data_IF_751919801380
#
_entry.id   IF_751919801380
#
_cell.length_a   1.000
_cell.length_b   1.000
_cell.length_c   1.000
_cell.angle_alpha   90.00
_cell.angle_beta   90.00
_cell.angle_gamma   90.00
#
_symmetry.space_group_name_H-M   'P 1'
#
loop_
_entity.id
_entity.type
_entity.pdbx_description
1 polymer ?
#
# COMPACT_ATOMS: atom_id res chain seq x y z
N UNK A 1 33.94 -57.83 -29.99
CA UNK A 1 35.25 -57.97 -29.72
C UNK A 1 35.32 -57.56 -28.43
N UNK A 2 34.76 -58.92 -27.06
CA UNK A 2 34.69 -58.60 -25.89
C UNK A 2 36.31 -58.03 -25.43
N UNK A 3 35.84 -56.95 -24.34
CA UNK A 3 36.96 -56.75 -23.55
C UNK A 3 36.33 -56.83 -21.80
N UNK A 4 36.52 -57.58 -21.27
CA UNK A 4 36.07 -57.71 -19.53
C UNK A 4 37.26 -57.35 -19.26
N UNK A 5 37.25 -55.96 -18.23
CA UNK A 5 38.37 -56.12 -17.06
C UNK A 5 37.04 -55.52 -16.08
N UNK A 6 37.55 -56.99 -15.02
CA UNK A 6 36.87 -57.30 -13.83
C UNK A 6 37.69 -56.23 -12.79
N UNK A 7 36.75 -55.16 -11.99
CA UNK A 7 37.23 -54.89 -11.01
C UNK A 7 36.46 -54.45 -9.95
N UNK A 8 36.09 -55.01 -9.02
CA UNK A 8 35.81 -55.53 -7.69
C UNK A 8 34.95 -54.12 -7.31
N UNK A 9 33.84 -54.55 -6.78
CA UNK A 9 32.64 -54.04 -5.77
C UNK A 9 32.68 -53.73 -4.96
N UNK A 10 33.51 -52.77 -4.03
CA UNK A 10 33.31 -52.03 -2.62
C UNK A 10 32.03 -52.16 -2.81
N UNK A 11 30.71 -52.93 -1.24
CA UNK A 11 30.37 -52.70 -1.03
C UNK A 11 30.25 -52.10 0.20
N UNK A 12 29.98 -50.38 -0.03
CA UNK A 12 30.08 -49.73 1.03
C UNK A 12 28.67 -48.81 1.80
N UNK A 13 28.00 -50.09 2.58
CA UNK A 13 26.92 -49.62 2.94
C UNK A 13 27.21 -48.61 4.35
N UNK A 14 26.75 -47.63 3.44
CA UNK A 14 26.72 -46.27 4.22
C UNK A 14 25.68 -45.61 4.02
N UNK A 15 24.70 -45.99 5.05
CA UNK A 15 23.29 -45.43 5.25
C UNK A 15 23.86 -44.08 6.94
N UNK A 16 24.34 -42.92 6.13
CA UNK A 16 24.38 -42.02 6.55
C UNK A 16 24.14 -40.55 6.59
N UNK A 17 22.73 -40.39 7.21
CA UNK A 17 21.91 -39.52 7.55
C UNK A 17 22.95 -38.26 6.87
N UNK A 18 22.83 -37.59 5.92
CA UNK A 18 22.84 -36.37 5.64
C UNK A 18 21.72 -34.89 5.58
N UNK A 19 20.70 -35.67 6.07
CA UNK A 19 19.46 -35.05 6.68
C UNK A 19 20.03 -34.09 8.34
N UNK A 20 20.38 -33.08 7.86
CA UNK A 20 20.39 -32.49 9.08
C UNK A 20 21.16 -30.62 9.34
N UNK A 21 21.45 -30.05 8.24
CA UNK A 21 22.01 -29.12 8.36
C UNK A 21 21.60 -28.49 7.11
N UNK A 22 20.85 -28.20 6.34
CA UNK A 22 20.34 -26.90 5.15
C UNK A 22 20.53 -26.35 6.59
N UNK A 23 22.00 -25.03 6.46
CA UNK A 23 21.69 -23.92 6.48
C UNK A 23 19.97 -23.04 6.63
N UNK A 24 19.72 -22.34 7.94
CA UNK A 24 18.69 -21.49 7.72
C UNK A 24 18.54 -20.41 6.88
N UNK A 25 17.85 -20.55 5.70
CA UNK A 25 18.20 -19.36 4.98
C UNK A 25 17.55 -18.02 5.69
N UNK A 26 18.36 -17.04 5.04
CA UNK A 26 18.35 -15.98 6.02
C UNK A 26 16.93 -15.00 6.31
N UNK A 27 16.13 -15.41 5.17
CA UNK A 27 14.33 -15.20 5.50
C UNK A 27 14.39 -15.32 6.74
N UNK A 28 14.34 -17.00 6.67
CA UNK A 28 13.63 -18.11 7.49
C UNK A 28 14.19 -17.65 9.39
N UNK A 29 15.04 -16.88 9.45
CA UNK A 29 15.65 -15.84 10.34
C UNK A 29 15.14 -15.12 10.70
N UNK A 30 15.16 -14.03 9.87
CA UNK A 30 14.44 -12.81 9.83
C UNK A 30 12.59 -12.70 10.25
N UNK A 31 12.27 -13.65 9.47
CA UNK A 31 10.80 -14.25 10.24
C UNK A 31 10.75 -14.95 11.35
N UNK A 32 11.27 -15.62 11.95
CA UNK A 32 11.33 -16.16 13.13
C UNK A 32 11.91 -15.39 14.26
N UNK A 33 12.47 -14.10 13.82
CA UNK A 33 12.87 -13.01 14.67
C UNK A 33 12.00 -12.08 15.05
N UNK A 34 11.42 -11.38 13.52
CA UNK A 34 10.13 -10.97 13.94
C UNK A 34 8.63 -11.42 14.66
N UNK A 35 8.46 -12.56 14.02
CA UNK A 35 7.54 -13.64 14.99
C UNK A 35 8.19 -13.18 16.70
N UNK A 36 9.04 -13.46 17.01
CA UNK A 36 9.34 -13.43 18.97
C UNK A 36 9.51 -12.05 19.27
N UNK A 37 9.20 -11.18 18.25
CA UNK A 37 9.92 -9.65 18.78
C UNK A 37 7.84 -9.03 18.86
N UNK A 38 7.24 -9.68 18.30
CA UNK A 38 5.63 -9.26 18.00
C UNK A 38 5.07 -10.29 18.83
N UNK A 39 5.37 -11.30 18.91
CA UNK A 39 4.44 -11.95 19.76
C UNK A 39 4.63 -13.13 21.28
N UNK A 40 6.00 -12.91 21.45
CA UNK A 40 6.63 -12.81 22.91
C UNK A 40 5.95 -12.63 23.81
N UNK A 41 5.69 -13.25 25.09
CA UNK A 41 5.69 -12.62 26.42
C UNK A 41 6.71 -11.56 26.47
N UNK A 42 6.38 -10.28 27.32
CA UNK A 42 5.47 -10.11 27.80
C UNK A 42 4.83 -8.99 26.64
N UNK A 43 3.09 -9.15 26.40
CA UNK A 43 2.42 -8.47 25.17
C UNK A 43 3.11 -7.36 25.09
N UNK A 44 2.87 -7.43 23.09
CA UNK A 44 3.53 -6.48 22.47
C UNK A 44 2.70 -4.94 22.43
N UNK A 45 2.73 -4.32 22.74
CA UNK A 45 4.12 -3.16 22.82
C UNK A 45 4.19 -3.42 24.16
N UNK A 46 5.65 -3.64 24.63
CA UNK A 46 5.98 -3.93 26.43
C UNK A 46 5.55 -2.30 26.80
N UNK A 47 5.37 -2.28 28.33
CA UNK A 47 5.16 -1.72 29.27
C UNK A 47 6.36 -1.17 29.82
N UNK A 48 7.10 -1.96 29.61
CA UNK A 48 8.52 -1.34 29.84
C UNK A 48 9.08 -0.31 28.99
N UNK A 49 9.86 0.91 29.52
CA UNK A 49 10.41 1.92 28.74
C UNK A 49 11.37 0.83 27.60
N UNK A 50 12.23 0.61 28.31
CA UNK A 50 13.96 -0.26 28.05
C UNK A 50 13.09 -1.70 26.48
N UNK A 51 11.74 -1.74 26.58
CA UNK A 51 11.49 -2.74 25.59
C UNK A 51 11.63 -2.41 24.27
N UNK A 52 12.89 -2.99 23.49
CA UNK A 52 13.41 -2.63 22.10
C UNK A 52 13.20 -3.43 21.29
N UNK A 53 12.35 -4.32 21.34
CA UNK A 53 11.54 -5.42 20.40
C UNK A 53 10.67 -4.53 19.20
N UNK A 54 10.41 -3.38 19.47
CA UNK A 54 9.38 -2.56 18.23
C UNK A 54 10.56 -2.37 17.36
N UNK A 55 11.86 -1.70 17.66
CA UNK A 55 13.21 -0.98 17.21
C UNK A 55 13.36 -2.55 16.29
N UNK A 56 13.32 -3.53 17.35
CA UNK A 56 13.72 -4.63 16.40
C UNK A 56 13.04 -5.17 15.06
N UNK A 57 12.06 -5.24 15.53
CA UNK A 57 10.90 -5.44 14.66
C UNK A 57 11.04 -4.86 13.22
N UNK A 58 10.98 -3.21 12.87
CA UNK A 58 11.02 -2.09 12.83
C UNK A 58 12.92 -2.49 11.72
N UNK A 59 13.67 -2.90 12.64
CA UNK A 59 15.00 -2.81 11.71
C UNK A 59 14.77 -4.85 10.87
N UNK A 60 14.17 -5.49 11.42
CA UNK A 60 14.06 -6.88 10.35
C UNK A 60 13.49 -6.27 9.66
N UNK A 61 11.91 -6.14 9.43
CA UNK A 61 11.01 -5.55 8.31
C UNK A 61 12.12 -4.59 7.64
N UNK A 62 12.56 -3.57 7.74
CA UNK A 62 14.05 -2.68 7.24
C UNK A 62 15.24 -3.79 6.16
N UNK A 63 15.62 -4.87 6.81
CA UNK A 63 16.43 -5.47 5.92
C UNK A 63 15.51 -6.60 5.63
N UNK A 64 14.75 -7.41 5.75
CA UNK A 64 13.65 -8.07 4.79
C UNK A 64 13.68 -7.13 3.15
N UNK A 65 13.06 -5.88 3.72
CA UNK A 65 12.92 -4.99 2.84
C UNK A 65 14.06 -4.75 1.46
N UNK A 66 15.22 -4.40 2.06
CA UNK A 66 16.34 -4.31 1.72
C UNK A 66 17.22 -5.32 0.73
N UNK A 67 17.03 -6.59 1.56
CA UNK A 67 16.88 -7.66 1.16
C UNK A 67 16.24 -8.23 -0.35
N UNK A 68 14.88 -7.63 -0.40
CA UNK A 68 14.09 -7.89 -1.79
C UNK A 68 14.48 -6.91 -2.86
N UNK A 69 14.90 -5.24 -2.37
CA UNK A 69 15.12 -4.61 -3.21
C UNK A 69 16.13 -5.12 -4.02
N UNK A 70 17.47 -5.61 -3.49
CA UNK A 70 18.40 -5.86 -4.10
C UNK A 70 18.79 -7.13 -4.64
N UNK A 71 17.42 -8.17 -4.78
CA UNK A 71 17.60 -9.77 -5.12
C UNK A 71 18.38 -10.55 -4.56
N UNK A 72 18.49 -9.79 -2.82
CA UNK A 72 19.71 -11.31 -2.61
C UNK A 72 18.39 -11.80 -1.73
N UNK A 73 17.12 -11.74 -1.70
CA UNK A 73 16.17 -12.47 -0.97
C UNK A 73 15.80 -13.50 -1.49
N UNK A 74 16.39 -15.01 -0.98
CA UNK A 74 15.62 -16.24 -1.51
C UNK A 74 14.33 -16.46 -1.92
N UNK A 75 13.51 -17.10 -3.01
CA UNK A 75 12.07 -16.94 -2.96
C UNK A 75 11.68 -17.92 -1.50
N UNK A 76 10.62 -16.91 -1.07
CA UNK A 76 10.23 -18.12 0.21
C UNK A 76 9.40 -18.69 -0.01
N UNK A 77 9.33 -20.06 0.37
CA UNK A 77 8.37 -21.28 -0.25
C UNK A 77 6.61 -20.78 0.42
N UNK A 78 5.84 -21.32 0.13
CA UNK A 78 4.42 -21.14 0.29
C UNK A 78 4.07 -20.97 2.13
N UNK A 79 4.98 -21.76 3.11
CA UNK A 79 4.38 -22.07 4.43
C UNK A 79 4.99 -20.79 4.82
N UNK A 80 6.59 -20.20 4.44
CA UNK A 80 7.23 -18.91 4.83
C UNK A 80 6.45 -17.48 4.53
N UNK A 81 5.77 -17.81 2.93
CA UNK A 81 5.08 -16.73 2.52
C UNK A 81 3.79 -16.55 3.20
N UNK A 82 3.04 -17.47 3.66
CA UNK A 82 1.84 -17.53 4.68
C UNK A 82 2.53 -17.16 6.09
N UNK A 83 3.37 -17.27 6.55
CA UNK A 83 4.07 -16.85 8.03
C UNK A 83 4.54 -15.44 7.99
N UNK A 84 4.79 -14.82 6.86
CA UNK A 84 4.94 -13.40 6.53
C UNK A 84 3.60 -12.76 6.53
N UNK A 85 2.54 -13.66 5.91
CA UNK A 85 1.27 -12.71 5.85
C UNK A 85 1.17 -12.74 7.22
N UNK A 86 1.17 -13.76 7.95
CA UNK A 86 0.38 -13.59 9.36
C UNK A 86 1.10 -12.17 10.29
N UNK A 87 1.94 -12.15 10.06
CA UNK A 87 3.24 -11.30 10.60
C UNK A 87 2.30 -10.29 10.87
N UNK A 88 2.78 -9.37 9.29
CA UNK A 88 1.95 -8.23 8.92
C UNK A 88 0.39 -7.57 8.88
N UNK A 89 0.18 -8.75 9.24
CA UNK A 89 -1.22 -8.54 9.91
C UNK A 89 -1.16 -8.41 10.94
N UNK A 90 -0.73 -9.32 12.17
CA UNK A 90 -0.82 -8.95 13.34
C UNK A 90 -0.61 -7.43 13.47
N UNK A 91 0.57 -6.95 12.80
CA UNK A 91 1.92 -5.91 12.97
C UNK A 91 0.43 -4.49 12.24
N UNK A 92 -0.19 -4.54 11.56
CA UNK A 92 -1.19 -4.01 10.93
C UNK A 92 -2.49 -3.73 12.11
N UNK A 93 -2.44 -4.87 12.71
CA UNK A 93 -3.70 -4.67 14.00
C UNK A 93 -2.88 -4.04 15.62
N UNK A 94 -2.09 -3.82 15.24
CA UNK A 94 -1.47 -2.77 16.35
C UNK A 94 -2.02 -1.41 16.25
N UNK A 95 -2.28 -0.78 17.54
CA UNK A 95 -3.03 0.51 17.95
C UNK A 95 -1.81 1.38 17.50
N UNK A 96 -2.78 2.33 16.68
CA UNK A 96 -1.77 4.08 16.38
C UNK A 96 -1.37 4.47 17.17
N UNK A 97 -2.04 4.65 18.38
CA UNK A 97 -2.31 5.45 19.51
C UNK A 97 -0.58 5.08 20.59
N UNK A 98 0.21 4.39 20.12
CA UNK A 98 1.56 4.05 20.46
C UNK A 98 2.56 4.32 19.53
N UNK A 99 3.23 4.98 19.28
CA UNK A 99 4.39 5.77 18.35
C UNK A 99 5.17 4.27 17.83
N UNK A 100 5.35 3.86 18.81
CA UNK A 100 6.10 2.08 18.66
C UNK A 100 5.50 1.49 17.21
N UNK A 101 4.37 0.91 17.81
CA UNK A 101 3.82 0.04 17.09
C UNK A 101 2.58 0.71 15.97
N UNK A 102 3.29 2.10 15.53
CA UNK A 102 2.56 2.82 14.63
C UNK A 102 4.14 2.92 13.52
N UNK A 103 5.14 3.36 14.29
CA UNK A 103 6.65 2.75 13.55
C UNK A 103 6.74 1.16 12.53
N UNK A 104 6.32 0.56 13.46
CA UNK A 104 6.23 -1.20 13.05
C UNK A 104 5.15 -1.43 11.74
N UNK A 105 3.93 -0.61 11.79
CA UNK A 105 3.09 -0.56 10.89
C UNK A 105 3.43 0.09 9.56
N UNK A 106 4.50 1.24 9.70
CA UNK A 106 4.64 1.68 8.46
C UNK A 106 5.81 1.11 7.97
N UNK A 107 6.86 0.58 8.86
CA UNK A 107 7.99 -0.47 8.11
C UNK A 107 6.74 -1.58 7.32
N UNK A 108 6.03 -2.08 8.13
CA UNK A 108 5.18 -3.35 7.43
C UNK A 108 4.35 -3.08 6.17
N UNK A 109 3.76 -1.29 5.90
CA UNK A 109 3.52 -1.18 5.10
C UNK A 109 4.54 -0.95 3.87
N UNK A 110 5.80 -0.49 4.02
CA UNK A 110 6.83 -0.70 3.20
C UNK A 110 6.83 -2.13 2.80
N UNK A 111 7.19 -3.29 3.10
CA UNK A 111 7.04 -4.54 2.63
C UNK A 111 6.11 -5.04 1.75
N UNK A 112 4.67 -4.60 2.03
CA UNK A 112 3.86 -4.64 1.21
C UNK A 112 3.70 -3.97 -0.07
N UNK A 113 4.31 -2.79 0.03
CA UNK A 113 4.73 -2.09 -1.15
C UNK A 113 5.13 -2.74 -2.25
N UNK A 114 6.10 -3.90 -2.12
CA UNK A 114 6.15 -4.72 -3.24
C UNK A 114 5.87 -5.71 -3.51
N UNK A 115 4.65 -6.55 -2.62
CA UNK A 115 3.98 -7.96 -2.54
C UNK A 115 3.55 -7.32 -3.93
N UNK A 116 3.25 -8.99 -4.27
CA UNK A 116 1.89 -9.43 -5.46
C UNK A 116 0.76 -8.94 -5.44
N UNK A 117 -0.18 -8.14 -6.34
CA UNK A 117 -1.50 -8.24 -6.28
C UNK A 117 -2.25 -9.11 -5.56
N UNK A 118 -2.07 -9.92 -6.23
CA UNK A 118 -2.49 -11.26 -5.56
C UNK A 118 -2.64 -11.26 -3.40
N UNK A 119 -1.39 -10.28 -3.05
CA UNK A 119 -1.03 -10.51 -1.81
C UNK A 119 -2.78 -9.55 -0.78
N UNK A 120 -3.03 -8.54 -1.70
CA UNK A 120 -4.57 -8.07 -1.16
C UNK A 120 -5.74 -8.79 -0.94
N UNK A 121 -6.02 -10.21 -1.67
CA UNK A 121 -6.56 -11.01 -1.32
C UNK A 121 -6.74 -11.68 0.04
N UNK A 122 -4.90 -12.08 0.54
CA UNK A 122 -5.11 -12.19 1.77
C UNK A 122 -5.27 -11.20 2.75
N UNK A 123 -4.68 -10.18 2.46
CA UNK A 123 -5.42 -9.36 3.49
C UNK A 123 -6.40 -8.83 3.62
N UNK A 124 -7.21 -9.21 2.31
CA UNK A 124 -8.77 -8.74 2.82
C UNK A 124 -9.53 -9.97 3.59
N UNK A 125 -8.92 -11.22 3.36
CA UNK A 125 -9.58 -12.56 3.86
C UNK A 125 -9.08 -12.27 5.50
N UNK A 126 -8.39 -11.91 6.05
CA UNK A 126 -7.73 -11.40 6.96
C UNK A 126 -8.06 -9.97 7.66
N UNK A 127 -8.83 -9.94 6.98
CA UNK A 127 -9.01 -8.17 7.76
C UNK A 127 -7.89 -6.99 7.70
N UNK A 128 -6.81 -7.29 7.11
CA UNK A 128 -5.97 -6.19 7.02
C UNK A 128 -6.04 -4.94 5.97
N UNK A 129 -6.96 -5.03 5.33
CA UNK A 129 -7.44 -3.67 4.44
C UNK A 129 -7.84 -2.43 5.05
N UNK A 130 -8.75 -2.68 6.53
CA UNK A 130 -9.35 -1.87 7.43
C UNK A 130 -8.08 -0.99 7.87
N UNK A 131 -7.29 -1.68 8.76
CA UNK A 131 -6.09 -1.28 8.98
C UNK A 131 -5.25 -0.57 8.29
N UNK A 132 -4.64 -0.63 7.50
CA UNK A 132 -3.83 0.08 5.92
C UNK A 132 -5.13 1.25 5.79
N UNK A 133 -5.89 1.14 6.07
CA UNK A 133 -7.06 2.56 5.83
C UNK A 133 -6.54 3.44 6.95
N UNK A 134 -6.74 3.11 8.25
CA UNK A 134 -5.94 3.87 9.62
C UNK A 134 -4.78 3.87 9.39
N UNK A 135 -3.89 3.56 8.73
CA UNK A 135 -2.44 4.00 8.22
C UNK A 135 -2.59 5.15 7.32
N UNK A 136 -3.55 5.40 6.47
CA UNK A 136 -3.59 6.22 5.27
C UNK A 136 -3.91 7.68 6.41
N UNK A 137 -5.03 7.38 7.02
CA UNK A 137 -5.55 8.46 8.20
C UNK A 137 -4.39 9.24 8.69
N UNK A 138 -4.01 7.96 9.37
CA UNK A 138 -2.92 8.64 10.64
C UNK A 138 -1.73 9.39 9.80
N UNK A 139 -1.31 8.81 8.68
CA UNK A 139 -0.35 9.39 7.61
C UNK A 139 -0.98 10.73 7.04
N UNK A 140 -2.24 10.74 6.16
CA UNK A 140 -2.74 11.88 6.06
C UNK A 140 -2.83 13.20 7.08
N UNK A 141 -3.37 13.23 7.96
CA UNK A 141 -3.52 13.62 9.17
C UNK A 141 -2.32 14.29 9.72
N UNK A 142 -1.25 13.71 9.71
CA UNK A 142 0.36 13.75 9.86
C UNK A 142 0.67 14.97 9.14
N UNK A 143 0.38 14.48 7.99
CA UNK A 143 1.39 15.06 6.52
C UNK A 143 0.56 16.82 6.25
N UNK A 144 -1.06 16.48 6.19
CA UNK A 144 -1.49 17.60 5.22
C UNK A 144 -2.20 18.18 6.37
N UNK A 145 -2.48 17.88 7.56
CA UNK A 145 -3.10 18.60 8.63
C UNK A 145 -2.38 19.11 9.54
N UNK A 146 -1.20 18.44 10.32
CA UNK A 146 -0.26 18.96 11.62
C UNK A 146 0.48 19.64 10.76
N UNK A 147 1.23 18.50 10.01
CA UNK A 147 2.31 19.33 9.64
C UNK A 147 2.04 20.66 8.35
N UNK A 148 1.32 20.86 7.84
CA UNK A 148 0.44 21.61 7.15
C UNK A 148 1.16 21.93 5.54
N UNK A 149 1.98 20.95 5.08
CA UNK A 149 2.94 21.21 4.18
C UNK A 149 4.19 20.88 4.14
N UNK A 150 4.22 20.71 5.12
CA UNK A 150 6.52 20.48 5.81
C UNK A 150 6.58 19.95 5.32
N UNK A 151 7.93 19.96 4.43
CA UNK A 151 8.93 18.88 4.19
C UNK A 151 8.80 18.13 2.94
N UNK A 152 9.62 17.95 2.02
CA UNK A 152 9.64 16.86 1.27
C UNK A 152 9.23 15.14 1.21
N UNK A 153 10.14 15.45 2.34
CA UNK A 153 10.04 13.54 3.26
C UNK A 153 9.28 13.54 3.87
N UNK A 154 8.47 14.05 4.44
CA UNK A 154 6.74 13.82 5.37
C UNK A 154 6.02 13.45 3.99
N UNK A 155 5.89 14.26 3.28
CA UNK A 155 4.77 13.40 1.89
C UNK A 155 5.30 12.27 0.86
N UNK A 156 6.87 12.17 0.73
CA UNK A 156 7.43 10.71 0.41
C UNK A 156 7.10 9.77 1.25
N UNK A 157 6.96 9.62 2.64
CA UNK A 157 5.98 8.79 3.27
C UNK A 157 4.75 8.47 3.45
N UNK A 158 3.90 8.58 2.59
CA UNK A 158 2.64 8.69 2.16
C UNK A 158 2.61 7.52 1.06
N UNK A 159 3.90 7.77 -0.23
CA UNK A 159 4.18 6.80 -1.65
C UNK A 159 3.53 5.41 -0.93
N UNK A 160 4.38 4.50 -0.34
CA UNK A 160 3.76 3.36 -0.36
C UNK A 160 2.63 3.16 0.21
N UNK A 161 1.63 3.92 1.37
CA UNK A 161 0.05 3.31 1.58
C UNK A 161 -0.25 4.07 0.05
N UNK A 162 -0.40 4.78 -0.32
CA UNK A 162 -1.06 5.33 -1.40
C UNK A 162 -0.52 3.77 -2.77
N UNK A 163 0.66 3.83 -2.81
CA UNK A 163 0.70 2.57 -3.76
C UNK A 163 0.28 1.35 -3.62
N UNK A 164 0.69 0.80 -2.32
CA UNK A 164 -0.61 -0.63 -1.85
C UNK A 164 -1.82 -0.16 -2.20
N UNK A 165 -2.64 1.06 -1.55
CA UNK A 165 -4.36 0.82 -1.95
C UNK A 165 -4.31 1.09 -3.11
N UNK A 166 -3.85 1.63 -4.41
CA UNK A 166 -3.62 1.50 -5.45
C UNK A 166 -3.86 0.73 -6.12
N UNK A 167 -2.88 -0.54 -6.21
CA UNK A 167 -2.75 -1.85 -6.91
C UNK A 167 -3.64 -2.89 -6.21
N UNK A 168 -3.78 -2.62 -5.12
CA UNK A 168 -5.07 -3.68 -4.56
C UNK A 168 -5.99 -3.02 -5.24
N UNK A 169 -6.61 -2.43 -5.20
CA UNK A 169 -7.43 -1.90 -5.77
C UNK A 169 -8.05 -1.73 -7.21
N UNK A 170 -7.30 -1.85 -7.49
CA UNK A 170 -7.35 -2.00 -9.17
C UNK A 170 -7.06 -3.76 -9.69
N UNK A 171 -6.84 -4.52 -8.53
CA UNK A 171 -6.92 -5.75 -8.71
C UNK A 171 -7.78 -6.55 -7.95
N UNK A 172 -8.55 -5.99 -7.21
CA UNK A 172 -9.71 -6.46 -6.52
C UNK A 172 -10.57 -5.81 -6.47
N UNK A 173 -12.11 -5.88 -6.68
CA UNK A 173 -13.15 -5.02 -6.52
C UNK A 173 -14.50 -4.63 -5.43
N UNK A 174 -13.86 -5.77 -4.64
CA UNK A 174 -13.66 -5.91 -2.76
C UNK A 174 -13.46 -4.98 -2.15
N UNK A 175 -11.63 -5.15 -2.41
CA UNK A 175 -11.18 -4.25 -1.87
C UNK A 175 -11.49 -2.53 -2.97
N UNK A 176 -11.31 -2.57 -3.83
CA UNK A 176 -11.93 -1.42 -4.74
C UNK A 176 -12.87 -0.74 -3.67
N UNK A 177 -13.99 -1.07 -3.44
CA UNK A 177 -15.36 -0.72 -2.62
C UNK A 177 -15.30 -0.50 -1.16
N UNK A 178 -14.32 -1.08 -0.18
CA UNK A 178 -13.80 -0.76 0.81
C UNK A 178 -13.06 0.63 0.93
N UNK A 179 -12.09 0.95 0.14
CA UNK A 179 -11.07 1.73 -0.20
C UNK A 179 -12.09 2.93 -0.65
N UNK A 180 -13.04 2.99 -1.70
CA UNK A 180 -14.12 3.75 -2.64
C UNK A 180 -14.66 4.15 -0.92
N UNK A 181 -15.72 3.15 -0.05
CA UNK A 181 -16.51 3.36 0.87
C UNK A 181 -16.36 4.33 1.95
N UNK A 182 -14.37 4.19 2.53
CA UNK A 182 -14.01 5.24 3.03
C UNK A 182 -13.50 6.12 2.48
N UNK A 183 -13.43 6.56 1.38
CA UNK A 183 -12.77 8.03 0.61
C UNK A 183 -13.92 9.04 0.39
N UNK A 184 -15.21 8.35 -0.16
CA UNK A 184 -16.26 9.00 -0.49
C UNK A 184 -17.44 7.52 0.39
N UNK A 185 -17.73 8.21 1.77
CA UNK A 185 -18.79 7.82 2.43
C UNK A 185 -20.17 7.38 2.37
N UNK A 186 -20.66 6.56 1.89
CA UNK A 186 -22.28 6.40 1.60
C UNK A 186 -22.95 7.53 1.81
N UNK A 187 -22.89 8.00 3.03
CA UNK A 187 -23.63 8.70 4.06
C UNK A 187 -23.83 10.19 3.55
N UNK A 188 -22.52 10.47 3.02
CA UNK A 188 -22.11 11.62 2.13
C UNK A 188 -22.19 11.60 0.31
N UNK A 189 -22.48 10.29 0.09
CA UNK A 189 -22.52 10.05 -1.59
C UNK A 189 -23.89 11.01 -1.84
N UNK A 190 -25.03 10.69 -1.32
CA UNK A 190 -26.48 10.88 -2.23
C UNK A 190 -26.07 12.71 -2.21
N UNK A 191 -25.74 13.18 -1.29
CA UNK A 191 -25.44 15.37 -1.17
C UNK A 191 -24.80 15.62 -2.13
N UNK A 192 -23.41 14.15 -2.57
CA UNK A 192 -22.76 14.28 -4.09
C UNK A 192 -23.26 14.03 -5.33
N UNK A 193 -24.36 13.20 -4.85
CA UNK A 193 -24.99 12.25 -6.44
C UNK A 193 -25.46 13.81 -7.02
N UNK A 194 -26.36 14.28 -6.22
CA UNK A 194 -27.66 15.16 -6.26
C UNK A 194 -26.30 16.92 -7.02
N UNK A 195 -25.63 17.16 -6.24
CA UNK A 195 -24.62 18.27 -6.91
C UNK A 195 -23.95 17.80 -8.01
N UNK A 196 -23.62 16.55 -8.36
CA UNK A 196 -22.86 16.16 -9.55
C UNK A 196 -23.83 15.98 -10.44
N UNK A 197 -25.68 15.68 -10.57
CA UNK A 197 -26.46 16.18 -11.61
C UNK A 197 -26.86 17.37 -11.70
N UNK A 198 -26.65 18.08 -10.95
CA UNK A 198 -26.63 19.35 -11.45
C UNK A 198 -25.48 20.20 -12.04
N UNK A 199 -24.54 19.77 -11.99
CA UNK A 199 -23.68 20.53 -12.31
C UNK A 199 -23.42 19.24 -13.93
N UNK A 200 -23.81 18.24 -14.26
CA UNK A 200 -23.88 17.61 -15.32
C UNK A 200 -24.89 18.30 -16.19
N UNK A 201 -26.26 18.77 -15.60
CA UNK A 201 -26.79 19.40 -16.16
C UNK A 201 -26.19 20.81 -16.55
N UNK A 202 -25.86 21.51 -16.09
CA UNK A 202 -25.28 22.67 -16.14
C UNK A 202 -24.29 22.97 -17.81
N UNK A 203 -23.61 21.57 -18.15
CA UNK A 203 -22.27 21.23 -19.00
C UNK A 203 -23.22 21.08 -19.94
N UNK A 204 -24.19 20.54 -19.92
CA UNK A 204 -25.02 19.88 -21.34
C UNK A 204 -24.98 18.58 -21.99
N UNK A 205 -25.95 18.37 -22.47
CA UNK A 205 -26.01 16.56 -23.10
C UNK A 205 -25.04 16.67 -24.48
N UNK A 206 -24.28 17.78 -24.53
CA UNK A 206 -23.73 17.41 -26.10
C UNK A 206 -21.98 17.56 -25.74
N UNK A 207 -21.17 17.44 -24.80
CA UNK A 207 -19.93 17.42 -24.45
C UNK A 207 -19.83 15.24 -24.10
N UNK A 208 -19.96 14.68 -24.94
CA UNK A 208 -19.15 13.47 -25.06
C UNK A 208 -17.56 13.62 -25.31
N UNK A 209 -16.77 13.37 -24.29
CA UNK A 209 -15.08 13.84 -24.12
C UNK A 209 -14.64 15.48 -23.97
N UNK A 210 -15.87 16.38 -23.75
CA UNK A 210 -15.28 17.08 -23.42
C UNK A 210 -15.53 17.80 -21.83
N UNK A 211 -14.54 18.31 -21.06
CA UNK A 211 -14.52 18.52 -19.73
C UNK A 211 -14.56 19.94 -19.93
N UNK A 212 -15.94 20.26 -20.08
CA UNK A 212 -15.86 21.84 -20.07
C UNK A 212 -15.69 22.81 -18.84
N UNK A 213 -15.71 22.47 -18.24
CA UNK A 213 -15.53 22.90 -16.44
C UNK A 213 -13.99 23.56 -16.20
N UNK A 214 -13.47 24.15 -17.08
CA UNK A 214 -12.35 24.88 -16.82
C UNK A 214 -11.91 25.56 -15.60
N UNK A 215 -12.76 25.45 -14.74
CA UNK A 215 -12.58 26.25 -13.34
C UNK A 215 -13.43 25.57 -12.22
N UNK A 216 -13.56 24.47 -12.28
CA UNK A 216 -14.24 23.67 -11.54
C UNK A 216 -14.00 23.25 -9.95
N UNK A 217 -13.86 23.78 -9.27
CA UNK A 217 -13.63 23.46 -7.66
C UNK A 217 -14.38 21.82 -7.42
N UNK A 218 -13.87 21.34 -6.70
CA UNK A 218 -14.23 19.72 -6.02
C UNK A 218 -15.96 19.86 -5.31
N UNK A 219 -16.58 18.87 -5.72
CA UNK A 219 -18.31 19.09 -5.30
C UNK A 219 -18.10 18.71 -3.94
N UNK A 220 -17.28 17.86 -3.66
CA UNK A 220 -17.68 16.67 -2.04
C UNK A 220 -16.01 16.54 -1.81
N UNK A 221 -15.12 17.87 -1.26
CA UNK A 221 -13.98 17.66 -0.91
C UNK A 221 -13.80 18.52 0.86
N UNK A 222 -15.09 18.30 1.76
CA UNK A 222 -14.82 18.80 2.92
C UNK A 222 -13.71 19.22 3.64
N UNK A 223 -12.79 19.84 3.72
CA UNK A 223 -11.89 20.42 5.02
C UNK A 223 -11.97 19.52 6.19
N UNK A 224 -10.58 18.67 6.54
CA UNK A 224 -10.82 17.92 7.67
C UNK A 224 -10.96 16.22 6.86
N UNK A 225 -11.87 16.03 5.76
CA UNK A 225 -11.64 14.50 5.36
C UNK A 225 -10.98 14.09 4.62
N UNK A 226 -10.82 12.83 4.70
CA UNK A 226 -9.97 11.91 3.49
C UNK A 226 -9.63 12.07 2.27
N UNK A 227 -11.03 12.95 1.80
CA UNK A 227 -11.25 13.35 0.10
C UNK A 227 -10.41 14.75 -0.22
N UNK A 228 -10.47 15.10 0.81
CA UNK A 228 -9.93 16.51 1.03
C UNK A 228 -8.22 16.72 1.07
N UNK A 229 -8.06 15.77 2.32
CA UNK A 229 -6.50 16.14 2.78
C UNK A 229 -5.68 14.70 1.06
N UNK A 230 -6.59 13.74 0.26
CA UNK A 230 -5.86 13.45 -1.35
C UNK A 230 -6.22 14.17 -2.14
N UNK A 231 -7.06 15.22 -2.07
CA UNK A 231 -7.12 16.33 -2.92
C UNK A 231 -6.07 16.96 -3.48
N UNK A 232 -5.65 17.57 -1.72
CA UNK A 232 -4.24 18.50 -1.42
C UNK A 232 -3.05 17.56 -2.05
N UNK A 233 -3.11 16.57 -1.60
CA UNK A 233 -2.09 15.78 -2.01
C UNK A 233 -1.64 15.86 -3.86
N UNK A 234 -2.73 15.98 -4.48
CA UNK A 234 -2.51 16.02 -6.10
C UNK A 234 -2.00 17.60 -6.23
N UNK A 235 -1.63 18.32 -5.67
CA UNK A 235 -1.39 20.00 -6.03
C UNK A 235 0.09 20.22 -5.09
N UNK A 236 1.10 18.29 -4.57
CA UNK A 236 1.80 18.54 -3.87
C UNK A 236 2.84 18.68 -4.77
N UNK A 237 4.90 19.75 -4.60
CA UNK A 237 5.66 19.61 -5.71
C UNK A 237 6.07 18.45 -6.10
N UNK A 238 6.45 17.30 -4.80
CA UNK A 238 6.33 15.86 -4.90
C UNK A 238 5.71 15.48 -6.44
N UNK A 239 6.33 14.75 -7.40
CA UNK A 239 6.20 14.20 -8.88
C UNK A 239 5.16 13.41 -8.26
N UNK A 240 6.08 12.18 -7.57
CA UNK A 240 5.66 11.27 -6.81
C UNK A 240 4.11 10.76 -5.92
N UNK A 241 4.40 11.91 -5.20
CA UNK A 241 3.44 11.89 -4.30
C UNK A 241 1.92 12.35 -4.73
N UNK A 242 1.71 13.42 -5.86
CA UNK A 242 0.63 13.97 -6.55
C UNK A 242 0.23 12.76 -7.36
N UNK A 243 1.34 12.12 -8.33
CA UNK A 243 0.73 11.04 -9.13
C UNK A 243 -0.15 10.08 -8.62
N UNK A 244 0.58 9.12 -7.14
CA UNK A 244 0.35 8.23 -6.59
C UNK A 244 -1.25 8.62 -5.81
N UNK A 245 -1.15 9.93 -5.17
CA UNK A 245 -3.15 10.02 -5.16
C UNK A 245 -4.24 10.30 -6.22
N UNK A 246 -3.20 11.31 -7.08
CA UNK A 246 -4.49 10.72 -8.45
C UNK A 246 -4.44 9.81 -8.91
N UNK A 247 -3.71 8.35 -8.85
CA UNK A 247 -3.77 7.02 -9.01
C UNK A 247 -5.15 6.73 -8.24
N UNK A 248 -4.93 6.82 -6.84
CA UNK A 248 -5.92 6.16 -5.90
C UNK A 248 -6.93 6.65 -6.08
N UNK A 249 -7.34 8.04 -6.10
CA UNK A 249 -8.54 8.63 -6.44
C UNK A 249 -8.97 8.28 -7.85
N UNK A 250 -8.49 8.42 -9.02
CA UNK A 250 -8.85 7.87 -10.24
C UNK A 250 -9.00 6.06 -10.27
N UNK A 251 -8.58 5.33 -9.24
CA UNK A 251 -9.36 4.38 -9.51
C UNK A 251 -10.59 3.81 -8.52
N UNK A 252 -10.08 4.88 -7.51
CA UNK A 252 -11.87 4.94 -6.73
C UNK A 252 -13.11 5.49 -7.47
N UNK A 253 -12.92 6.39 -8.18
CA UNK A 253 -13.52 6.87 -9.78
C UNK A 253 -14.21 6.05 -10.58
N UNK A 254 -13.65 4.43 -10.34
CA UNK A 254 -13.81 3.55 -11.51
C UNK A 254 -13.10 4.16 -13.19
N UNK A 255 -12.04 4.74 -13.00
CA UNK A 255 -12.00 5.44 -14.03
C UNK A 255 -12.55 6.50 -15.07
N UNK A 256 -13.62 6.88 -14.51
CA UNK A 256 -14.89 7.87 -14.72
C UNK A 256 -14.17 9.23 -15.03
N UNK A 257 -13.39 9.61 -16.01
CA UNK A 257 -12.71 11.06 -16.18
C UNK A 257 -14.00 12.35 -15.21
N UNK A 258 -15.16 12.01 -15.50
CA UNK A 258 -16.05 13.17 -15.09
C UNK A 258 -16.29 13.34 -14.03
N UNK A 259 -16.60 11.91 -12.98
CA UNK A 259 -16.55 11.50 -12.23
C UNK A 259 -15.28 11.92 -11.12
N UNK A 260 -13.85 11.62 -11.80
CA UNK A 260 -12.86 12.17 -11.21
C UNK A 260 -13.14 13.76 -10.94
N UNK A 261 -13.40 14.23 -12.22
CA UNK A 261 -13.02 15.54 -11.93
C UNK A 261 -13.93 16.62 -11.14
N UNK A 262 -15.43 15.99 -10.96
CA UNK A 262 -16.74 16.59 -10.41
C UNK A 262 -15.95 16.38 -8.55
N UNK A 263 -15.25 15.34 -8.35
CA UNK A 263 -14.64 14.60 -6.80
C UNK A 263 -13.26 15.71 -6.48
N UNK A 264 -12.37 16.01 -7.67
CA UNK A 264 -11.10 16.59 -7.08
C UNK A 264 -11.06 17.40 -7.84
N UNK A 265 -12.40 18.38 -8.37
CA UNK A 265 -11.65 19.67 -9.28
C UNK A 265 -10.56 19.96 -10.23
N UNK A 266 -11.30 20.32 -11.19
CA UNK A 266 -10.31 20.37 -13.03
C UNK A 266 -9.27 20.46 -12.29
N UNK A 267 -8.61 21.58 -11.72
CA UNK A 267 -7.44 22.25 -12.00
C UNK A 267 -6.29 21.55 -10.80
N UNK A 268 -7.08 20.00 -10.19
CA UNK A 268 -6.30 18.96 -9.94
C UNK A 268 -5.69 17.99 -10.63
N UNK A 269 -7.19 17.67 -11.42
CA UNK A 269 -7.44 16.77 -12.34
C UNK A 269 -6.67 16.58 -13.74
N UNK A 270 -6.25 17.93 -14.37
CA UNK A 270 -5.85 18.12 -15.63
C UNK A 270 -4.44 17.42 -15.89
N UNK A 271 -3.40 17.34 -14.93
CA UNK A 271 -2.43 16.33 -15.03
C UNK A 271 -2.39 14.96 -15.48
N UNK A 272 -3.47 14.49 -14.51
CA UNK A 272 -4.22 12.85 -14.56
C UNK A 272 -4.45 12.86 -16.06
N UNK A 273 -5.64 13.73 -16.20
CA UNK A 273 -6.60 13.32 -17.52
C UNK A 273 -5.62 13.62 -18.73
N UNK A 274 -4.36 14.77 -19.15
CA UNK A 274 -3.46 14.55 -19.50
C UNK A 274 -2.71 13.36 -20.03
N UNK A 275 -2.22 12.80 -18.28
CA UNK A 275 -1.74 11.12 -18.98
C UNK A 275 -2.89 9.93 -19.28
N UNK A 276 -4.18 10.32 -19.06
CA UNK A 276 -4.67 9.44 -19.75
C UNK A 276 -5.52 9.83 -21.10
N UNK A 277 -4.59 10.97 -21.28
CA UNK A 277 -5.24 11.41 -22.79
C UNK A 277 -6.67 11.29 -23.38
N UNK A 278 -7.05 12.04 -22.47
CA UNK A 278 -9.06 12.29 -21.88
C UNK A 278 -8.39 14.09 -22.44
N UNK A 279 -7.84 14.79 -21.94
CA UNK A 279 -7.30 16.21 -22.74
C UNK A 279 -6.02 16.68 -22.91
N UNK A 280 -6.02 17.83 -24.17
CA UNK A 280 -4.86 17.91 -24.72
C UNK A 280 -4.24 19.02 -23.51
N UNK A 281 -2.96 18.30 -23.12
CA UNK A 281 -1.84 19.32 -22.47
C UNK A 281 -1.52 20.34 -23.88
N UNK A 282 -1.42 21.53 -23.29
CA UNK A 282 -0.77 22.29 -24.08
C UNK A 282 1.33 21.26 -24.32
N UNK A 283 1.63 21.33 -25.51
CA UNK A 283 2.55 20.94 -25.08
C UNK A 283 4.05 22.20 -24.36
N UNK A 284 4.48 21.37 -23.30
CA UNK A 284 5.50 21.94 -22.39
C UNK A 284 6.43 22.40 -23.33
N UNK A 285 6.53 23.70 -23.87
CA UNK A 285 7.61 24.54 -24.33
C UNK A 285 9.12 24.36 -23.25
#
# INVERSE_FOLDING_TARGET
>A
IRFESDGEEEEDDGDGDADGARGRDLTSVLVTTLAWAVRSDPPFPGSDPSDRRADLAIEVMRIMFALRAVGAAATPDEELMTQIGILLCDILHLPNADFRCYDCKLAAVNLIMDAPAEYGQYLLVNNGIKPLLDVLNAQLSTVVIERRGGGSSDAAAMVPILAVLTRFSASNNQILRIVKEHIFPPDAEEGFQSKAQEERAKLGVGAAGGIGAKNMAPLDAPRGTTRWALTRLMTWPETNVKRCAAELLWAVCGGDATEFVLRTGFGNAVHMLGIRGVVDLPASG
#
